data_IF_732952314123
#
_entry.id   IF_732952314123
#
_cell.length_a   1.000
_cell.length_b   1.000
_cell.length_c   1.000
_cell.angle_alpha   90.00
_cell.angle_beta   90.00
_cell.angle_gamma   90.00
#
_symmetry.space_group_name_H-M   'P 1'
#
loop_
_entity.id
_entity.type
_entity.pdbx_description
1 polymer ?
#
# COMPACT_ATOMS: atom_id res chain seq x y z
N UNK A 1 7.65 -0.87 28.39
CA UNK A 1 6.68 -1.69 28.88
C UNK A 1 6.93 -2.75 28.91
N UNK A 2 6.10 -3.88 29.83
CA UNK A 2 6.46 -4.78 29.52
C UNK A 2 5.12 -5.37 28.63
N UNK A 3 4.93 -6.00 27.63
CA UNK A 3 4.11 -6.42 26.91
C UNK A 3 3.16 -7.57 27.52
N UNK A 4 1.92 -7.05 27.48
CA UNK A 4 0.70 -8.16 28.38
C UNK A 4 0.49 -9.02 26.99
N UNK A 5 1.22 -10.29 27.37
CA UNK A 5 0.84 -11.23 26.52
C UNK A 5 -0.47 -11.34 26.04
N UNK A 6 -1.45 -11.29 27.09
CA UNK A 6 -2.87 -11.80 27.11
C UNK A 6 -3.41 -10.49 25.96
N UNK A 7 -4.38 -10.81 25.29
CA UNK A 7 -5.36 -10.19 24.39
C UNK A 7 -6.29 -9.41 25.50
N UNK A 8 -6.16 -8.20 24.95
CA UNK A 8 -7.13 -7.31 25.73
C UNK A 8 -8.38 -7.87 26.08
N UNK A 9 -8.87 -7.86 27.65
CA UNK A 9 -9.69 -8.37 28.33
C UNK A 9 -11.31 -8.42 27.80
N UNK A 10 -11.33 -7.36 26.99
CA UNK A 10 -12.29 -7.37 26.04
C UNK A 10 -12.74 -7.88 24.33
N UNK A 11 -11.35 -8.64 24.12
CA UNK A 11 -11.57 -9.17 23.09
C UNK A 11 -12.64 -10.80 23.37
N UNK A 12 -13.80 -10.42 23.22
CA UNK A 12 -14.62 -12.13 23.33
C UNK A 12 -14.39 -13.23 22.29
N UNK A 13 -13.98 -13.93 22.63
CA UNK A 13 -13.28 -15.16 22.03
C UNK A 13 -14.27 -15.51 20.25
N UNK A 14 -15.47 -15.38 20.29
CA UNK A 14 -15.90 -15.15 19.09
C UNK A 14 -15.54 -14.46 17.66
N UNK A 15 -15.65 -12.96 18.80
CA UNK A 15 -15.33 -12.18 17.69
C UNK A 15 -13.78 -11.77 16.91
N UNK A 16 -12.75 -12.20 18.06
CA UNK A 16 -11.42 -12.69 17.35
C UNK A 16 -11.56 -13.95 16.34
N UNK A 17 -12.40 -14.83 16.65
CA UNK A 17 -11.93 -15.78 15.44
C UNK A 17 -12.69 -15.35 14.64
N UNK A 18 -13.36 -14.74 14.20
CA UNK A 18 -14.83 -13.86 13.28
C UNK A 18 -13.69 -13.46 12.26
N UNK A 19 -13.38 -11.72 13.08
CA UNK A 19 -12.09 -10.97 12.36
C UNK A 19 -11.12 -11.90 11.46
N UNK A 20 -9.91 -12.66 12.46
CA UNK A 20 -8.78 -13.17 12.26
C UNK A 20 -8.84 -14.52 11.14
N UNK A 21 -10.69 -15.05 10.62
CA UNK A 21 -11.56 -15.61 9.33
C UNK A 21 -11.29 -14.73 8.24
N UNK A 22 -11.80 -13.27 8.39
CA UNK A 22 -11.57 -12.47 7.33
C UNK A 22 -11.06 -11.90 6.98
N UNK A 23 -9.14 -12.12 7.88
CA UNK A 23 -8.12 -11.74 7.37
C UNK A 23 -7.58 -12.64 6.14
N UNK A 24 -8.12 -14.21 6.18
CA UNK A 24 -7.76 -15.18 5.19
C UNK A 24 -7.73 -15.16 3.75
N UNK A 25 -8.79 -14.12 3.36
CA UNK A 25 -8.64 -13.95 1.90
C UNK A 25 -7.42 -12.92 1.42
N UNK A 26 -6.60 -12.27 2.57
CA UNK A 26 -5.76 -11.18 2.30
C UNK A 26 -4.44 -12.30 2.33
N UNK A 27 -4.12 -12.81 3.53
CA UNK A 27 -3.33 -13.40 3.69
C UNK A 27 -3.35 -14.95 2.19
N UNK A 28 -3.97 -15.59 1.90
CA UNK A 28 -3.57 -16.35 0.13
C UNK A 28 -3.43 -15.31 -0.71
N UNK A 29 -3.86 -13.93 -0.95
CA UNK A 29 -3.72 -13.14 -2.45
C UNK A 29 -2.23 -12.78 -2.14
N UNK A 30 -1.90 -12.71 -0.57
CA UNK A 30 -0.67 -11.59 -0.77
C UNK A 30 0.97 -12.92 -0.26
N UNK A 31 0.46 -13.86 0.29
CA UNK A 31 1.66 -15.33 0.03
C UNK A 31 2.46 -15.00 -1.18
N UNK A 32 3.81 -15.14 -0.89
CA UNK A 32 4.49 -15.12 -2.28
C UNK A 32 4.35 -13.99 -3.45
N UNK A 33 4.00 -12.94 -2.91
CA UNK A 33 3.93 -11.82 -3.35
C UNK A 33 5.10 -10.67 -3.02
N UNK A 34 5.30 -10.13 -3.93
CA UNK A 34 6.26 -8.47 -3.18
C UNK A 34 6.04 -7.46 -3.14
N UNK A 35 6.71 -7.28 -2.27
CA UNK A 35 5.79 -5.64 -1.34
C UNK A 35 7.40 -4.59 -1.37
N UNK A 36 7.38 -3.91 -2.06
CA UNK A 36 8.39 -2.61 -1.65
C UNK A 36 7.74 -1.19 -0.88
N UNK A 37 8.71 -1.65 0.22
CA UNK A 37 8.21 -0.84 1.90
C UNK A 37 9.47 0.41 1.74
N UNK A 38 8.77 1.48 1.26
CA UNK A 38 10.06 2.97 1.83
C UNK A 38 9.22 3.48 3.44
N UNK A 39 10.46 3.93 3.68
CA UNK A 39 10.11 4.72 4.81
C UNK A 39 11.62 5.81 5.21
N UNK A 40 11.09 7.00 5.59
CA UNK A 40 12.22 7.76 6.04
C UNK A 40 13.04 7.42 7.29
N UNK A 41 14.35 7.77 6.86
CA UNK A 41 15.13 8.22 8.48
C UNK A 41 14.38 8.41 9.41
N UNK A 42 13.63 9.05 9.50
CA UNK A 42 12.46 9.64 10.87
C UNK A 42 12.10 8.49 11.23
N UNK A 43 11.46 7.52 10.73
CA UNK A 43 11.14 6.03 11.70
C UNK A 43 12.13 5.83 12.68
N UNK A 44 13.35 5.69 12.27
CA UNK A 44 14.23 5.01 12.89
C UNK A 44 14.84 6.11 14.20
N UNK A 45 14.78 7.32 13.54
CA UNK A 45 15.21 8.21 14.55
C UNK A 45 14.22 8.41 15.97
N UNK A 46 13.07 8.13 15.40
CA UNK A 46 11.95 8.81 16.44
C UNK A 46 11.70 7.51 17.22
N UNK A 47 12.03 6.86 17.48
CA UNK A 47 12.40 4.87 17.81
C UNK A 47 11.07 4.23 17.39
N UNK A 48 10.18 4.72 15.88
CA UNK A 48 8.92 3.97 16.01
C UNK A 48 9.05 2.64 14.98
N UNK A 49 9.96 2.14 14.27
CA UNK A 49 11.28 1.86 13.69
C UNK A 49 10.45 0.17 14.47
N UNK A 50 10.56 0.01 15.73
CA UNK A 50 10.09 -0.93 16.48
C UNK A 50 8.87 -1.87 16.20
N UNK A 51 7.55 -0.99 16.48
CA UNK A 51 6.41 -1.38 15.71
C UNK A 51 6.53 -2.10 14.47
N UNK A 52 6.92 -1.21 13.52
CA UNK A 52 7.09 -1.73 11.89
C UNK A 52 7.89 -2.39 12.03
N UNK A 53 8.89 -3.24 12.68
CA UNK A 53 9.52 -4.41 12.92
C UNK A 53 8.20 -6.06 12.91
N UNK A 54 7.82 -5.12 14.04
CA UNK A 54 6.30 -6.51 14.54
C UNK A 54 5.67 -6.80 13.30
N UNK A 55 4.86 -5.80 12.59
CA UNK A 55 4.53 -5.78 11.19
C UNK A 55 4.83 -6.32 9.95
N UNK A 56 6.04 -6.07 9.69
CA UNK A 56 7.51 -6.41 8.73
C UNK A 56 7.15 -8.17 9.25
N UNK A 57 7.47 -8.49 11.08
CA UNK A 57 7.94 -9.81 10.53
C UNK A 57 6.62 -10.49 10.44
N UNK A 58 5.63 -10.05 10.94
CA UNK A 58 4.05 -10.90 10.64
C UNK A 58 3.86 -11.33 9.22
N UNK A 59 4.08 -9.98 8.27
CA UNK A 59 4.55 -9.78 6.76
C UNK A 59 5.45 -10.97 6.47
N UNK A 60 6.49 -11.41 6.98
CA UNK A 60 7.16 -12.10 6.20
C UNK A 60 6.75 -13.30 7.18
N UNK A 61 6.18 -13.78 8.06
CA UNK A 61 5.33 -15.10 8.57
C UNK A 61 4.60 -15.22 7.64
N UNK A 62 3.85 -14.36 7.43
CA UNK A 62 2.45 -14.99 6.04
C UNK A 62 3.31 -15.24 4.72
N UNK A 63 4.59 -15.27 4.17
CA UNK A 63 4.81 -15.67 3.52
C UNK A 63 5.18 -14.14 2.10
N UNK A 64 4.95 -13.25 2.60
CA UNK A 64 5.30 -12.24 1.57
C UNK A 64 6.68 -11.77 1.54
N UNK A 65 7.09 -11.87 -0.05
CA UNK A 65 8.86 -11.26 0.16
C UNK A 65 8.58 -9.68 0.17
N UNK A 66 9.59 -9.17 0.74
CA UNK A 66 9.73 -7.85 1.70
C UNK A 66 11.10 -7.14 0.89
N UNK A 67 10.70 -6.00 0.17
CA UNK A 67 11.83 -5.25 0.05
C UNK A 67 11.68 -3.96 0.80
N UNK A 68 12.67 -3.67 1.86
CA UNK A 68 12.63 -2.24 2.39
C UNK A 68 13.64 -1.55 2.03
N UNK A 69 12.75 0.03 1.78
CA UNK A 69 14.38 1.26 1.24
C UNK A 69 14.01 1.85 2.61
N UNK A 70 15.09 2.24 2.93
CA UNK A 70 14.65 3.22 3.87
C UNK A 70 15.82 4.69 3.69
N UNK A 71 15.29 5.68 4.39
CA UNK A 71 16.10 6.78 4.38
C UNK A 71 16.91 7.58 5.01
N UNK A 72 17.90 8.56 5.22
CA UNK A 72 18.55 8.80 6.29
C UNK A 72 18.71 10.53 6.35
N UNK A 73 17.46 10.95 5.73
CA UNK A 73 18.00 12.36 5.68
C UNK A 73 18.18 13.12 7.10
N UNK A 74 17.34 12.79 8.20
CA UNK A 74 17.58 13.55 9.41
C UNK A 74 18.89 13.19 10.13
N UNK A 75 19.17 12.02 9.76
CA UNK A 75 20.74 11.77 10.09
C UNK A 75 22.18 12.25 9.49
N UNK A 76 21.83 12.48 7.82
CA UNK A 76 22.72 13.47 7.24
C UNK A 76 22.54 14.60 7.91
N UNK A 77 21.57 15.18 7.88
CA UNK A 77 21.33 16.54 8.24
C UNK A 77 22.45 16.93 9.26
N UNK A 78 22.45 15.81 10.51
CA UNK A 78 23.01 15.79 12.03
C UNK A 78 24.47 15.30 11.57
N UNK A 79 24.57 14.65 10.85
CA UNK A 79 25.67 14.54 10.77
C UNK A 79 26.85 15.84 9.78
N UNK A 80 25.95 16.34 8.52
CA UNK A 80 26.34 17.67 8.32
C UNK A 80 26.29 18.71 9.20
N UNK A 81 25.46 19.02 10.13
CA UNK A 81 25.80 19.97 11.28
C UNK A 81 26.55 20.02 12.41
N UNK A 82 27.34 18.62 12.80
CA UNK A 82 27.89 18.33 13.93
C UNK A 82 29.23 18.53 12.88
N UNK A 83 29.46 18.51 11.66
CA UNK A 83 30.99 18.74 10.98
C UNK A 83 30.99 19.97 10.53
N UNK A 84 30.05 20.53 11.01
CA UNK A 84 29.80 22.39 10.16
C UNK A 84 29.65 22.21 8.44
N UNK A 85 28.94 21.65 8.42
CA UNK A 85 29.18 21.41 6.61
C UNK A 85 27.44 21.80 6.74
N UNK A 86 27.87 22.80 5.53
CA UNK A 86 26.16 23.47 5.00
C UNK A 86 25.32 22.77 4.02
N UNK A 87 24.15 22.44 4.52
CA UNK A 87 23.46 21.03 4.17
C UNK A 87 22.95 22.45 2.54
N UNK A 88 23.54 22.04 1.44
CA UNK A 88 23.04 22.81 0.18
C UNK A 88 21.91 21.98 -0.49
N UNK A 89 20.81 23.05 -1.26
CA UNK A 89 19.69 22.24 -1.50
C UNK A 89 19.66 22.92 -3.10
N UNK A 90 19.04 21.98 -4.51
CA UNK A 90 19.23 22.77 -5.42
C UNK A 90 17.82 22.33 -5.97
N UNK A 91 17.03 22.76 -6.72
CA UNK A 91 14.96 22.53 -6.59
C UNK A 91 15.17 21.24 -5.75
N UNK A 92 15.27 21.40 -4.03
CA UNK A 92 14.86 20.56 -3.31
C UNK A 92 15.75 19.20 -3.68
N UNK A 93 16.58 19.01 -4.62
CA UNK A 93 18.04 18.24 -4.48
C UNK A 93 19.16 18.31 -3.56
N UNK A 94 19.28 17.32 -2.50
CA UNK A 94 20.76 17.74 -2.43
C UNK A 94 22.06 17.54 -3.11
N UNK A 95 22.54 19.13 -3.24
CA UNK A 95 23.78 19.25 -3.95
C UNK A 95 25.10 18.66 -2.54
N UNK A 96 25.50 17.45 -3.11
CA UNK A 96 26.56 16.48 -2.61
C UNK A 96 27.73 16.43 -2.94
N UNK A 97 28.29 17.45 -2.89
CA UNK A 97 30.29 17.37 -2.74
C UNK A 97 30.90 16.33 -1.78
N UNK A 98 31.91 15.86 -2.65
CA UNK A 98 33.26 15.33 -1.92
C UNK A 98 32.91 14.93 -0.03
N UNK A 99 32.66 16.19 0.51
CA UNK A 99 32.67 15.95 2.33
C UNK A 99 30.88 16.14 2.23
N UNK A 100 30.46 16.46 1.83
CA UNK A 100 28.85 15.93 1.94
C UNK A 100 28.41 14.49 2.16
N UNK A 101 28.76 13.76 0.73
CA UNK A 101 29.18 12.35 0.58
C UNK A 101 29.96 11.36 1.84
N UNK A 102 31.08 12.08 2.28
CA UNK A 102 31.12 11.34 3.23
C UNK A 102 30.17 10.84 4.61
N UNK A 103 29.45 12.29 4.58
CA UNK A 103 28.75 12.26 6.20
C UNK A 103 27.27 11.06 5.82
N UNK A 104 26.88 11.43 4.35
CA UNK A 104 25.84 10.48 3.74
C UNK A 104 26.06 8.79 4.47
N UNK A 105 27.30 8.52 3.65
CA UNK A 105 27.82 7.30 3.58
C UNK A 105 28.11 7.35 5.26
N UNK A 106 28.24 7.95 6.26
CA UNK A 106 28.23 7.28 7.70
C UNK A 106 26.94 7.26 8.07
N UNK A 107 26.01 8.44 8.26
CA UNK A 107 24.62 8.04 8.41
C UNK A 107 23.82 7.17 7.70
N UNK A 108 24.25 6.68 6.39
CA UNK A 108 23.31 5.89 6.12
C UNK A 108 23.28 4.65 6.37
N UNK A 109 24.97 4.43 6.37
CA UNK A 109 25.30 3.20 7.12
C UNK A 109 25.38 2.69 8.57
N UNK A 110 25.62 4.01 9.55
CA UNK A 110 24.65 3.84 10.59
C UNK A 110 22.70 3.23 11.28
N UNK A 111 21.86 4.11 10.06
CA UNK A 111 20.55 3.48 9.81
C UNK A 111 20.50 2.13 9.79
N UNK A 112 21.08 1.75 8.62
CA UNK A 112 21.23 0.37 7.73
C UNK A 112 21.51 -0.53 9.17
N UNK A 113 22.77 -0.29 9.85
CA UNK A 113 22.89 -1.44 11.07
C UNK A 113 21.98 -1.36 12.28
N UNK A 114 21.23 -0.22 12.41
CA UNK A 114 20.49 0.08 13.50
C UNK A 114 18.93 -0.57 12.52
N UNK A 115 18.91 -0.71 11.76
CA UNK A 115 17.56 -1.51 11.29
C UNK A 115 17.94 -3.20 11.31
N UNK A 116 18.91 -3.46 10.47
CA UNK A 116 19.49 -4.61 10.82
C UNK A 116 19.28 -5.67 11.83
N UNK A 117 19.83 -4.62 13.30
CA UNK A 117 19.61 -4.90 15.26
C UNK A 117 18.51 -5.11 15.08
N UNK A 118 17.02 -4.47 14.54
CA UNK A 118 15.94 -4.36 15.18
C UNK A 118 15.11 -5.25 14.44
N UNK A 119 15.60 -5.71 13.12
CA UNK A 119 15.25 -6.89 12.65
C UNK A 119 15.49 -7.99 13.02
N UNK A 120 16.49 -8.50 13.76
CA UNK A 120 17.22 -9.65 14.69
C UNK A 120 16.78 -9.92 15.48
N UNK A 121 16.07 -8.65 16.27
CA UNK A 121 15.27 -9.14 17.58
C UNK A 121 14.89 -10.56 17.85
N UNK A 122 14.58 -11.25 18.82
CA UNK A 122 14.44 -12.55 18.47
C UNK A 122 14.07 -13.12 20.47
N UNK A 123 13.37 -11.41 21.19
CA UNK A 123 12.98 -11.51 22.12
C UNK A 123 11.73 -12.98 21.87
N UNK A 124 11.70 -13.85 23.08
CA UNK A 124 10.69 -14.65 24.11
C UNK A 124 9.82 -13.07 25.07
N UNK A 125 8.50 -14.14 24.86
CA UNK A 125 6.89 -13.16 25.14
C UNK A 125 6.93 -11.86 24.17
N UNK A 126 7.47 -11.45 22.88
CA UNK A 126 7.56 -10.55 22.37
C UNK A 126 6.77 -10.75 21.05
N UNK A 127 6.57 -9.94 20.24
CA UNK A 127 5.57 -10.27 18.67
C UNK A 127 6.83 -10.59 17.90
N UNK A 128 8.13 -10.66 18.01
CA UNK A 128 9.13 -11.42 17.57
C UNK A 128 9.80 -12.45 18.50
N UNK A 129 8.82 -13.01 18.99
CA UNK A 129 9.31 -14.85 19.68
C UNK A 129 9.35 -15.32 18.21
N UNK A 130 10.77 -16.64 18.21
CA UNK A 130 10.72 -17.17 17.36
C UNK A 130 11.07 -16.24 15.50
N UNK A 131 11.40 -14.97 15.88
CA UNK A 131 11.37 -14.68 14.37
C UNK A 131 12.86 -15.20 13.67
N UNK A 132 12.52 -15.30 12.40
CA UNK A 132 13.75 -15.89 11.41
C UNK A 132 14.26 -15.20 10.62
N UNK A 133 14.06 -13.73 10.93
CA UNK A 133 14.11 -12.45 9.67
C UNK A 133 16.19 -12.66 9.30
N UNK A 134 16.09 -12.83 8.41
CA UNK A 134 17.47 -12.75 7.74
C UNK A 134 17.76 -11.30 6.43
N UNK A 135 18.48 -10.32 7.08
CA UNK A 135 18.37 -9.13 5.81
C UNK A 135 19.13 -9.05 5.05
N UNK A 136 19.42 -8.88 4.25
CA UNK A 136 20.31 -8.92 2.76
C UNK A 136 20.43 -7.90 2.09
N UNK A 137 21.25 -6.83 2.57
CA UNK A 137 21.67 -5.46 1.82
C UNK A 137 23.13 -5.78 1.02
N UNK A 138 23.55 -5.41 -0.02
CA UNK A 138 24.58 -4.73 -1.30
C UNK A 138 24.25 -4.14 -2.32
N UNK A 139 25.02 -3.79 -3.07
CA UNK A 139 25.16 -3.10 -3.98
C UNK A 139 24.23 -3.70 -5.09
N UNK A 140 23.08 -3.77 -4.94
CA UNK A 140 22.06 -3.91 -6.18
C UNK A 140 21.50 -2.68 -6.58
N UNK A 141 22.27 -1.62 -6.37
CA UNK A 141 21.68 0.06 -7.31
C UNK A 141 22.81 -0.26 -7.98
N UNK A 142 22.95 0.39 -9.25
CA UNK A 142 23.56 1.08 -10.06
C UNK A 142 22.85 2.30 -10.33
N UNK A 143 23.86 3.51 -9.85
CA UNK A 143 23.55 4.50 -9.70
C UNK A 143 24.48 5.56 -11.22
N UNK A 144 23.90 6.28 -11.88
CA UNK A 144 24.40 7.35 -12.73
C UNK A 144 24.53 8.25 -12.14
N UNK A 145 25.10 9.53 -12.38
CA UNK A 145 24.83 11.15 -12.17
C UNK A 145 24.14 12.32 -12.56
N UNK A 146 23.03 12.52 -11.93
CA UNK A 146 21.92 13.58 -12.56
C UNK A 146 22.62 14.40 -12.86
N UNK A 147 23.97 15.01 -13.00
CA UNK A 147 24.87 16.33 -13.48
C UNK A 147 24.10 17.24 -13.16
N UNK A 148 24.42 18.35 -14.36
CA UNK A 148 23.69 19.68 -14.09
C UNK A 148 22.56 20.10 -14.49
N UNK A 149 22.17 20.72 -13.68
CA UNK A 149 20.51 20.96 -13.63
C UNK A 149 20.29 22.75 -13.30
N UNK A 150 19.77 23.41 -14.65
CA UNK A 150 19.58 24.94 -14.39
C UNK A 150 21.36 25.47 -14.16
N UNK A 151 22.09 24.76 -14.46
CA UNK A 151 24.04 25.73 -14.53
C UNK A 151 24.54 25.01 -13.40
N UNK A 152 23.57 24.62 -12.01
CA UNK A 152 24.20 23.83 -10.64
C UNK A 152 24.65 22.52 -11.13
N UNK A 153 25.84 21.54 -11.22
CA UNK A 153 26.62 20.29 -10.96
C UNK A 153 26.44 20.26 -9.45
N UNK A 154 25.36 18.91 -9.75
CA UNK A 154 24.78 18.07 -8.32
C UNK A 154 25.93 17.18 -7.86
N UNK A 155 27.34 17.02 -8.52
CA UNK A 155 28.27 16.39 -8.29
C UNK A 155 27.68 14.93 -7.87
N UNK A 156 27.96 14.28 -6.91
CA UNK A 156 27.76 13.24 -6.10
C UNK A 156 26.34 12.69 -5.95
N UNK A 157 25.39 13.38 -6.75
CA UNK A 157 23.86 13.34 -6.32
C UNK A 157 23.35 12.87 -7.57
N UNK A 158 22.78 11.34 -7.51
CA UNK A 158 22.48 10.54 -8.42
C UNK A 158 21.27 9.81 -8.91
N UNK A 159 21.05 9.24 -9.87
CA UNK A 159 19.65 8.78 -9.96
C UNK A 159 20.11 7.40 -10.17
N UNK A 160 19.04 6.36 -10.00
CA UNK A 160 18.82 4.62 -10.43
C UNK A 160 18.98 4.55 -11.65
N UNK A 161 19.98 4.01 -12.16
CA UNK A 161 20.27 3.31 -13.60
C UNK A 161 19.67 2.28 -13.73
N UNK A 162 20.07 1.54 -12.78
CA UNK A 162 19.45 -0.19 -13.10
C UNK A 162 19.66 -0.72 -12.03
N UNK A 163 18.87 -1.56 -11.68
CA UNK A 163 18.05 -2.15 -10.15
C UNK A 163 18.89 -3.70 -10.82
N UNK A 164 19.12 -4.79 -10.18
CA UNK A 164 20.05 -6.18 -9.93
C UNK A 164 18.86 -6.98 -9.59
N UNK A 165 18.10 -6.71 -10.74
CA UNK A 165 16.52 -7.56 -10.24
C UNK A 165 16.90 -9.44 -9.48
N UNK A 166 17.70 -9.76 -10.61
CA UNK A 166 18.21 -11.16 -10.29
C UNK A 166 18.66 -11.48 -9.14
N UNK A 167 19.63 -10.72 -8.75
CA UNK A 167 20.32 -10.78 -7.48
C UNK A 167 19.37 -10.41 -5.97
N UNK A 168 18.31 -9.83 -6.60
CA UNK A 168 17.50 -9.59 -5.25
C UNK A 168 16.40 -10.84 -5.51
N UNK A 169 15.83 -10.75 -6.56
CA UNK A 169 14.77 -12.20 -6.26
C UNK A 169 15.46 -13.24 -5.98
N UNK A 170 16.50 -13.51 -6.25
CA UNK A 170 17.21 -15.02 -5.47
C UNK A 170 17.58 -14.71 -3.95
N UNK A 171 17.47 -13.74 -3.20
CA UNK A 171 17.53 -13.22 -1.92
C UNK A 171 16.00 -13.58 -1.44
N UNK A 172 14.96 -13.00 -2.08
CA UNK A 172 13.69 -13.03 -1.90
C UNK A 172 13.18 -14.51 -1.85
N UNK A 173 13.68 -15.28 -2.88
CA UNK A 173 13.86 -17.16 -2.68
C UNK A 173 14.11 -17.48 -1.82
N UNK A 174 15.14 -17.17 -1.32
CA UNK A 174 15.68 -17.28 0.12
C UNK A 174 14.92 -17.14 1.61
N UNK A 175 13.82 -16.91 1.54
CA UNK A 175 13.51 -15.59 2.24
C UNK A 175 14.00 -14.50 3.06
N UNK A 176 15.08 -14.24 2.18
CA UNK A 176 15.52 -13.00 2.92
C UNK A 176 14.71 -11.59 2.42
N UNK A 177 14.99 -11.23 3.68
CA UNK A 177 14.83 -9.60 3.19
C UNK A 177 15.27 -8.97 2.96
N UNK A 178 14.88 -7.92 1.96
CA UNK A 178 16.18 -7.45 0.90
C UNK A 178 15.96 -5.43 1.38
N UNK A 179 17.22 -5.38 2.16
CA UNK A 179 17.32 -3.99 2.89
C UNK A 179 17.54 -3.07 1.75
N UNK A 180 17.69 -2.01 0.93
CA UNK A 180 18.19 -1.28 -0.02
C UNK A 180 17.94 0.06 0.77
N UNK A 181 19.33 0.74 0.96
CA UNK A 181 19.79 2.24 1.28
C UNK A 181 20.44 3.78 -0.23
N UNK A 182 19.48 4.61 0.27
CA UNK A 182 19.32 5.13 -0.48
C UNK A 182 20.86 5.66 -1.41
N UNK A 183 21.93 5.03 -1.50
CA UNK A 183 22.96 4.79 -2.21
C UNK A 183 23.31 4.00 -3.57
N UNK A 184 23.91 4.26 -4.76
CA UNK A 184 23.98 3.73 -5.60
C UNK A 184 25.58 3.46 -6.29
N UNK A 185 25.45 2.86 -6.98
CA UNK A 185 27.12 2.34 -7.08
C UNK A 185 27.49 2.49 -8.59
N UNK A 186 28.20 3.05 -9.38
CA UNK A 186 29.21 3.23 -11.04
C UNK A 186 29.53 2.05 -10.86
N UNK A 187 30.02 1.82 -12.51
CA UNK A 187 31.22 0.65 -12.67
C UNK A 187 32.02 0.90 -12.32
N UNK A 188 32.34 2.34 -11.75
CA UNK A 188 33.96 2.89 -11.80
C UNK A 188 34.02 2.88 -10.20
N UNK A 189 32.92 2.49 -9.23
CA UNK A 189 33.68 2.15 -8.18
C UNK A 189 33.22 3.83 -7.14
N UNK A 190 32.34 4.39 -8.20
CA UNK A 190 32.07 5.78 -6.96
C UNK A 190 30.72 5.53 -6.66
N UNK A 191 30.58 6.28 -5.70
CA UNK A 191 29.16 6.33 -4.51
C UNK A 191 28.28 7.74 -4.80
N UNK A 192 27.18 6.94 -5.12
CA UNK A 192 25.86 8.35 -5.60
C UNK A 192 25.27 8.72 -4.44
N UNK A 193 24.62 9.59 -3.73
CA UNK A 193 23.62 9.90 -3.23
C UNK A 193 22.55 9.57 -3.84
N UNK A 194 21.25 8.91 -3.49
CA UNK A 194 20.01 8.75 -4.15
C UNK A 194 19.23 9.30 -3.46
N UNK A 195 18.05 9.36 -3.99
CA UNK A 195 16.40 9.84 -3.11
C UNK A 195 15.93 8.21 -2.76
N UNK A 196 15.47 8.30 -1.27
CA UNK A 196 14.56 7.19 -0.85
C UNK A 196 13.53 7.08 -2.12
N UNK A 197 12.64 7.68 -2.30
CA UNK A 197 11.48 7.69 -3.35
C UNK A 197 12.09 7.06 -4.68
N UNK A 198 13.14 7.26 -5.28
CA UNK A 198 13.67 7.48 -6.63
C UNK A 198 14.32 5.31 -6.79
N UNK A 199 14.93 5.12 -5.32
CA UNK A 199 15.19 4.08 -5.15
C UNK A 199 13.70 2.82 -4.83
N UNK A 200 12.91 3.50 -4.08
CA UNK A 200 11.72 2.54 -3.89
C UNK A 200 11.04 2.23 -5.36
N UNK A 201 10.79 3.30 -6.07
CA UNK A 201 9.95 3.38 -7.46
C UNK A 201 10.65 2.83 -7.97
N UNK A 202 11.76 2.83 -8.45
CA UNK A 202 12.93 2.27 -9.70
C UNK A 202 12.76 0.96 -9.14
N UNK A 203 13.17 0.20 -8.28
CA UNK A 203 13.12 -1.19 -7.70
C UNK A 203 11.65 -1.73 -6.96
N UNK A 204 10.68 -1.01 -7.09
CA UNK A 204 8.99 -1.57 -7.46
C UNK A 204 8.38 -1.77 -8.67
N UNK A 205 9.19 -1.09 -9.84
CA UNK A 205 8.89 -1.00 -11.51
C UNK A 205 9.88 -2.24 -11.81
N UNK A 206 11.17 -2.32 -11.46
CA UNK A 206 11.71 -3.65 -11.96
C UNK A 206 11.36 -5.04 -11.71
N UNK A 207 11.04 -4.66 -10.30
CA UNK A 207 10.96 -5.87 -9.58
C UNK A 207 9.42 -6.64 -9.76
N UNK A 208 8.76 -5.92 -11.03
CA UNK A 208 7.29 -5.70 -11.14
C UNK A 208 6.58 -6.30 -9.47
N UNK A 209 6.54 -4.78 -8.74
CA UNK A 209 6.28 -5.59 -7.71
C UNK A 209 4.75 -5.55 -7.23
N UNK A 210 4.74 -6.14 -6.18
CA UNK A 210 2.42 -6.55 -6.32
C UNK A 210 2.21 -4.99 -5.98
N UNK A 211 3.14 -4.22 -5.05
CA UNK A 211 2.56 -3.28 -3.85
C UNK A 211 4.16 -2.65 -3.73
N UNK A 212 3.75 -0.91 -3.85
CA UNK A 212 4.52 0.23 -3.29
C UNK A 212 4.08 0.91 -2.34
N UNK A 213 4.64 0.51 -1.57
CA UNK A 213 4.31 1.29 0.13
C UNK A 213 4.80 2.54 0.69
N UNK A 214 4.61 3.75 0.28
CA UNK A 214 5.47 4.65 1.50
C UNK A 214 4.42 4.85 2.68
N UNK A 215 5.63 5.28 3.65
CA UNK A 215 5.01 5.36 5.21
C UNK A 215 5.65 6.90 5.06
N UNK A 216 4.81 8.00 5.09
CA UNK A 216 4.90 9.57 5.39
C UNK A 216 4.35 10.06 6.03
N UNK A 217 4.46 11.58 6.73
CA UNK A 217 3.82 12.26 8.24
C UNK A 217 2.29 12.45 7.50
N UNK A 218 1.74 12.32 6.61
CA UNK A 218 0.33 12.72 6.86
C UNK A 218 -0.21 11.56 6.40
N UNK A 219 -1.92 11.10 6.64
CA UNK A 219 -2.24 10.30 6.35
C UNK A 219 -3.01 9.67 5.14
N UNK A 220 -2.28 10.52 4.22
CA UNK A 220 -2.77 10.26 2.62
C UNK A 220 -2.93 11.78 2.07
N UNK A 221 -3.84 11.23 0.70
CA UNK A 221 -4.12 12.51 0.01
C UNK A 221 -5.22 12.87 -0.09
N UNK A 222 -5.54 14.00 0.66
CA UNK A 222 -6.94 14.67 0.77
C UNK A 222 -7.52 15.69 -0.42
N UNK A 223 -8.87 15.91 -0.30
CA UNK A 223 -9.48 16.30 -0.91
C UNK A 223 -9.60 17.97 -0.98
N UNK A 224 -10.54 18.50 -1.70
CA UNK A 224 -10.29 19.94 -1.52
C UNK A 224 -11.22 20.66 -0.02
N UNK A 225 -11.93 19.66 0.29
CA UNK A 225 -12.48 19.39 1.63
C UNK A 225 -11.64 18.89 2.84
N UNK A 226 -10.69 18.58 2.67
CA UNK A 226 -9.77 17.81 3.85
C UNK A 226 -10.11 16.56 4.03
N UNK A 227 -11.48 15.87 3.28
CA UNK A 227 -11.25 14.09 3.39
C UNK A 227 -10.50 13.14 2.33
N UNK A 228 -9.96 12.40 3.55
CA UNK A 228 -9.21 11.15 2.94
C UNK A 228 -9.58 10.92 1.24
N UNK A 229 -8.54 10.90 0.45
CA UNK A 229 -9.20 10.12 -1.04
C UNK A 229 -8.39 8.60 -0.86
N UNK A 230 -8.89 8.09 -0.59
CA UNK A 230 -8.47 6.09 -0.03
C UNK A 230 -8.43 5.31 -1.36
N UNK A 231 -9.12 5.66 -2.31
CA UNK A 231 -8.73 5.01 -4.14
C UNK A 231 -8.54 5.99 -5.13
N UNK A 232 -7.45 6.24 -5.65
CA UNK A 232 -7.43 7.17 -6.72
C UNK A 232 -6.36 6.42 -7.50
N UNK A 233 -7.79 6.38 -9.05
CA UNK A 233 -7.13 6.22 -10.32
C UNK A 233 -5.56 7.10 -10.70
N UNK A 234 -4.81 6.26 -11.85
CA UNK A 234 -3.50 7.65 -11.89
C UNK A 234 -3.97 8.66 -12.94
N UNK A 235 -5.45 8.74 -13.24
CA UNK A 235 -6.07 9.98 -14.16
C UNK A 235 -6.67 11.12 -12.47
N UNK A 236 -7.07 10.13 -12.12
CA UNK A 236 -7.57 11.13 -10.48
C UNK A 236 -6.05 11.71 -9.84
N UNK A 237 -5.28 10.89 -9.91
CA UNK A 237 -4.07 11.19 -8.56
C UNK A 237 -3.43 11.90 -9.91
N UNK A 238 -2.82 12.14 -11.23
CA UNK A 238 -2.39 13.37 -12.12
C UNK A 238 -3.43 14.68 -12.03
N UNK A 239 -4.60 14.60 -11.60
CA UNK A 239 -5.69 15.49 -11.42
C UNK A 239 -5.26 16.38 -10.04
N UNK A 240 -5.23 15.42 -9.35
CA UNK A 240 -4.45 16.08 -7.76
C UNK A 240 -3.45 16.98 -8.02
N UNK A 241 -2.44 16.14 -8.66
CA UNK A 241 -0.85 17.19 -9.08
C UNK A 241 -0.76 18.21 -10.17
N UNK A 242 -2.17 18.36 -10.76
CA UNK A 242 -2.18 19.69 -12.04
C UNK A 242 -2.76 20.13 -11.02
N UNK A 243 -3.52 20.19 -9.82
CA UNK A 243 -4.56 21.09 -9.32
C UNK A 243 -3.79 22.30 -8.76
N UNK A 244 -4.16 23.88 -8.92
CA UNK A 244 -3.23 24.71 -8.19
C UNK A 244 -3.09 24.78 -6.84
N UNK A 245 -3.07 23.83 -6.06
CA UNK A 245 -3.19 23.60 -4.75
C UNK A 245 -1.57 23.24 -3.76
N UNK A 246 -1.20 24.11 -3.15
CA UNK A 246 -0.09 23.52 -2.64
C UNK A 246 -0.63 22.18 -1.65
N UNK A 247 0.18 20.53 -1.65
CA UNK A 247 0.34 19.66 -1.21
C UNK A 247 1.14 19.69 0.07
N UNK A 248 1.14 19.04 0.47
CA UNK A 248 1.92 18.32 2.07
C UNK A 248 3.51 17.93 1.43
N UNK A 249 4.08 18.52 1.81
CA UNK A 249 5.63 18.82 1.14
C UNK A 249 5.59 16.79 0.76
N UNK A 250 5.12 15.85 1.56
CA UNK A 250 5.42 14.51 1.37
C UNK A 250 4.37 13.99 0.61
N UNK A 251 3.48 14.67 0.62
CA UNK A 251 2.18 14.20 -0.70
C UNK A 251 3.00 14.55 -2.01
N UNK A 252 3.63 16.04 -2.10
CA UNK A 252 4.04 16.10 -3.52
C UNK A 252 5.17 15.51 -3.74
N UNK A 253 5.94 14.75 -2.70
CA UNK A 253 7.03 13.87 -3.22
C UNK A 253 6.49 12.73 -3.33
N UNK A 254 6.02 11.65 -2.72
CA UNK A 254 5.59 10.16 -2.55
C UNK A 254 4.44 10.66 -3.67
N UNK A 255 3.56 10.94 -4.16
CA UNK A 255 2.13 10.91 -4.74
C UNK A 255 2.77 10.71 -6.86
N UNK A 256 3.71 11.92 -6.70
CA UNK A 256 4.19 11.40 -8.54
C UNK A 256 5.10 9.87 -8.61
N UNK A 257 5.43 9.96 -7.58
CA UNK A 257 6.32 8.30 -7.40
C UNK A 257 5.36 7.19 -7.79
N UNK A 258 4.09 6.94 -7.06
CA UNK A 258 2.99 6.47 -6.89
C UNK A 258 2.49 6.17 -8.24
N UNK A 259 2.20 7.41 -8.54
CA UNK A 259 1.69 7.39 -10.05
C UNK A 259 2.34 6.60 -11.07
N UNK A 260 4.05 7.30 -11.05
CA UNK A 260 4.41 6.62 -12.44
C UNK A 260 4.94 5.11 -11.94
N UNK A 261 5.14 4.44 -10.97
CA UNK A 261 4.81 3.15 -10.45
C UNK A 261 3.85 2.57 -10.92
N UNK A 262 2.69 2.98 -10.55
CA UNK A 262 1.55 2.05 -11.33
C UNK A 262 1.42 2.43 -12.48
N UNK A 263 1.79 3.96 -13.64
CA UNK A 263 2.10 3.50 -14.85
C UNK A 263 2.99 2.54 -15.42
N UNK A 264 3.73 1.87 -14.67
CA UNK A 264 4.71 1.33 -15.43
C UNK A 264 4.78 -0.48 -15.16
N UNK A 265 3.64 -0.67 -14.20
CA UNK A 265 2.65 -1.93 -14.01
C UNK A 265 3.17 -2.05 -12.85
N UNK A 266 3.66 -1.35 -11.36
CA UNK A 266 3.22 -2.03 -10.41
C UNK A 266 1.73 -1.99 -9.97
N UNK A 267 1.20 -3.04 -9.36
CA UNK A 267 -0.27 -3.59 -9.27
C UNK A 267 -0.91 -2.40 -8.55
N UNK A 268 0.21 -1.48 -6.95
CA UNK A 268 -1.09 -0.76 -6.21
C UNK A 268 -0.05 -0.23 -5.70
N UNK A 269 0.16 1.56 -5.80
CA UNK A 269 0.96 1.56 -4.37
C UNK A 269 0.29 2.56 -3.78
N UNK A 270 0.60 2.61 -2.39
CA UNK A 270 -0.18 2.37 -0.72
C UNK A 270 0.70 4.26 -0.94
N UNK A 271 -0.02 5.45 -0.07
CA UNK A 271 0.61 6.13 0.93
C UNK A 271 -0.43 6.16 2.13
N UNK A 272 0.97 5.67 2.89
CA UNK A 272 0.41 5.48 4.50
C UNK A 272 0.89 6.10 5.11
N UNK A 273 0.00 6.86 6.80
CA UNK A 273 0.73 7.32 7.50
C UNK A 273 1.90 6.49 8.96
N UNK A 274 2.94 7.25 8.90
CA UNK A 274 3.78 6.56 9.79
C UNK A 274 3.75 6.41 11.44
N UNK A 275 2.66 7.58 11.87
CA UNK A 275 2.19 7.93 12.87
C UNK A 275 1.03 7.04 13.45
N UNK A 276 0.90 6.30 12.45
CA UNK A 276 -0.57 5.39 13.07
C UNK A 276 0.37 3.61 13.37
N UNK A 277 0.49 2.85 14.47
CA UNK A 277 0.82 1.55 15.13
C UNK A 277 -0.07 0.50 13.92
N UNK A 278 0.89 -0.29 13.66
CA UNK A 278 0.17 -1.06 12.76
C UNK A 278 -0.31 -0.72 11.38
N UNK A 279 0.20 0.45 10.80
CA UNK A 279 -0.48 1.21 9.68
C UNK A 279 -0.10 0.30 8.66
N UNK A 280 0.07 -0.21 8.20
CA UNK A 280 0.95 -1.35 7.24
C UNK A 280 -0.16 -2.87 7.21
N UNK A 281 -0.72 -3.20 8.70
CA UNK A 281 -1.10 -4.13 8.72
C UNK A 281 -2.85 -3.61 8.34
N UNK A 282 -3.29 -2.77 8.97
CA UNK A 282 -4.86 -1.50 8.60
C UNK A 282 -4.73 -1.67 7.24
N UNK A 283 -3.38 -1.21 6.60
CA UNK A 283 -3.77 -0.42 5.28
C UNK A 283 -3.86 -2.06 4.37
N UNK A 284 -3.60 -3.03 4.85
CA UNK A 284 -2.76 -4.30 3.95
C UNK A 284 -4.00 -5.58 4.25
N UNK A 285 -5.23 -5.69 5.30
CA UNK A 285 -5.82 -6.70 5.79
C UNK A 285 -7.49 -6.29 6.34
N UNK A 286 -7.59 -4.60 5.65
CA UNK A 286 -8.97 -4.13 5.68
C UNK A 286 -9.55 -3.93 4.62
N UNK A 287 -10.78 -3.89 4.71
CA UNK A 287 -11.49 -3.82 3.21
C UNK A 287 -11.60 -2.08 2.90
N UNK A 288 -11.00 -1.38 3.87
CA UNK A 288 -10.71 0.20 3.24
C UNK A 288 -9.93 0.82 3.52
N UNK A 289 -8.83 0.24 3.93
CA UNK A 289 -7.08 0.88 4.21
C UNK A 289 -7.57 1.71 5.12
N UNK A 290 -6.33 2.27 5.35
CA UNK A 290 -6.06 3.66 6.72
C UNK A 290 -6.09 4.85 5.61
N UNK A 291 -5.09 4.75 4.58
CA UNK A 291 -4.58 5.66 3.64
C UNK A 291 -5.14 5.80 2.56
N UNK A 292 -4.13 6.77 1.74
CA UNK A 292 -4.53 6.49 -0.42
C UNK A 292 -4.36 5.38 -1.08
N UNK A 293 -4.46 4.89 -1.32
CA UNK A 293 -3.93 3.70 -2.99
C UNK A 293 -4.13 4.18 -4.10
N UNK A 294 -3.09 4.76 -4.98
CA UNK A 294 -3.36 4.63 -6.60
C UNK A 294 -3.41 3.27 -7.08
N UNK A 295 -3.87 3.34 -8.10
CA UNK A 295 -4.05 2.43 -9.11
C UNK A 295 -4.24 2.79 -10.56
N UNK A 296 -3.94 1.85 -11.29
CA UNK A 296 -3.97 2.02 -12.76
C UNK A 296 -5.45 2.50 -13.31
N UNK A 297 -6.15 1.32 -12.81
CA UNK A 297 -7.75 1.46 -13.44
C UNK A 297 -8.45 1.40 -11.88
N UNK A 298 -9.68 1.75 -12.11
CA UNK A 298 -10.72 1.42 -10.85
C UNK A 298 -10.98 -0.19 -10.58
N UNK A 299 -10.81 -0.45 -8.97
CA UNK A 299 -11.26 -1.62 -8.76
C UNK A 299 -12.39 -2.29 -8.55
N UNK A 300 -13.41 -0.90 -8.72
CA UNK A 300 -14.53 -1.36 -8.92
C UNK A 300 -15.20 -1.42 -10.46
N UNK A 301 -15.84 -2.59 -10.29
CA UNK A 301 -16.98 -3.33 -11.51
C UNK A 301 -18.18 -3.73 -10.97
N UNK A 302 -19.09 -3.22 -11.67
CA UNK A 302 -20.34 -3.59 -12.44
C UNK A 302 -20.48 -4.35 -13.12
N UNK A 303 -20.96 -5.62 -13.01
CA UNK A 303 -21.32 -6.77 -14.08
C UNK A 303 -22.31 -7.32 -13.61
N UNK A 304 -22.75 -8.04 -14.32
CA UNK A 304 -23.87 -9.30 -13.96
C UNK A 304 -23.05 -10.45 -13.08
N UNK A 305 -24.54 -10.96 -12.68
CA UNK A 305 -23.51 -11.70 -11.52
C UNK A 305 -23.37 -13.39 -12.03
N UNK A 306 -22.49 -13.81 -11.61
CA UNK A 306 -22.85 -15.18 -12.13
C UNK A 306 -22.48 -16.27 -10.96
N UNK A 307 -22.41 -17.62 -11.40
CA UNK A 307 -23.01 -18.59 -10.01
C UNK A 307 -21.83 -18.82 -9.11
N UNK A 308 -20.48 -18.40 -9.04
CA UNK A 308 -19.31 -18.00 -8.66
C UNK A 308 -19.94 -17.20 -7.61
N UNK A 309 -20.72 -16.10 -7.76
CA UNK A 309 -20.84 -14.91 -7.05
C UNK A 309 -22.35 -15.06 -5.77
N UNK A 310 -22.92 -16.29 -6.28
CA UNK A 310 -23.75 -16.57 -5.41
C UNK A 310 -23.41 -16.50 -4.09
N UNK A 311 -22.20 -17.27 -3.24
CA UNK A 311 -21.77 -17.68 -2.10
C UNK A 311 -21.36 -15.75 -1.73
N UNK A 312 -20.87 -14.81 -2.57
CA UNK A 312 -20.56 -13.52 -1.98
C UNK A 312 -22.24 -12.69 -1.67
N UNK A 313 -23.26 -12.96 -2.54
CA UNK A 313 -24.82 -12.17 -2.23
C UNK A 313 -25.05 -12.91 -1.19
N UNK A 314 -24.82 -14.25 -0.81
CA UNK A 314 -25.61 -14.54 0.35
C UNK A 314 -25.04 -13.86 1.21
N UNK A 315 -23.45 -14.14 1.60
CA UNK A 315 -23.18 -13.40 2.80
C UNK A 315 -23.50 -11.55 2.85
N UNK A 316 -23.31 -11.16 1.38
CA UNK A 316 -24.20 -9.82 1.44
C UNK A 316 -25.90 -9.85 2.20
N UNK A 317 -26.40 -10.53 1.62
CA UNK A 317 -27.77 -10.61 2.04
C UNK A 317 -28.37 -10.93 3.72
N UNK A 318 -27.14 -11.80 4.26
CA UNK A 318 -27.73 -12.85 5.05
C UNK A 318 -27.95 -11.94 6.54
N UNK A 319 -27.08 -10.31 6.52
CA UNK A 319 -27.81 -9.84 7.90
C UNK A 319 -28.57 -8.95 7.44
N UNK A 320 -29.18 -8.74 6.55
CA UNK A 320 -30.20 -7.80 6.12
C UNK A 320 -31.72 -8.60 6.08
N UNK A 321 -31.55 -9.89 6.10
CA UNK A 321 -32.58 -11.28 5.84
C UNK A 321 -32.95 -11.28 7.21
N UNK A 322 -31.80 -11.05 8.55
CA UNK A 322 -31.77 -11.70 9.90
C UNK A 322 -32.14 -10.49 10.45
N UNK A 323 -32.41 -9.28 9.97
CA UNK A 323 -32.88 -7.84 10.42
C UNK A 323 -34.54 -7.53 9.93
N UNK A 324 -34.57 -8.97 8.68
CA UNK A 324 -35.76 -8.55 8.80
C UNK A 324 -36.03 -7.25 7.31
N UNK A 325 -35.27 -6.93 6.95
CA UNK A 325 -35.47 -6.03 6.03
C UNK A 325 -35.14 -6.54 4.21
N UNK A 326 -34.69 -7.57 4.22
CA UNK A 326 -35.03 -8.43 3.14
C UNK A 326 -35.60 -9.53 3.28
N UNK A 327 -36.08 -10.34 2.74
CA UNK A 327 -37.33 -11.57 2.41
C UNK A 327 -36.12 -12.52 2.54
N UNK A 328 -35.87 -13.34 3.04
CA UNK A 328 -34.77 -14.48 2.80
C UNK A 328 -34.80 -15.42 1.94
N UNK A 329 -33.97 -15.60 1.06
CA UNK A 329 -33.78 -16.56 0.24
C UNK A 329 -32.92 -17.98 0.03
N UNK A 330 -33.49 -18.63 -0.13
CA UNK A 330 -32.51 -19.99 -0.38
C UNK A 330 -31.20 -20.03 -1.72
N UNK A 331 -29.96 -20.48 -1.29
CA UNK A 331 -29.27 -20.70 -2.08
C UNK A 331 -29.89 -20.99 -3.50
N UNK A 332 -30.54 -22.27 -3.35
CA UNK A 332 -31.03 -23.26 -5.21
C UNK A 332 -31.95 -21.98 -5.62
N UNK A 333 -32.53 -21.22 -4.81
CA UNK A 333 -33.01 -20.12 -5.77
C UNK A 333 -32.59 -18.70 -6.28
N UNK A 334 -31.05 -18.38 -5.74
CA UNK A 334 -30.14 -17.46 -5.83
C UNK A 334 -29.33 -17.62 -7.12
N UNK A 335 -28.95 -19.30 -7.12
CA UNK A 335 -28.36 -19.96 -8.58
C UNK A 335 -29.26 -20.47 -9.54
N UNK A 336 -30.41 -20.59 -9.14
CA UNK A 336 -31.51 -20.10 -10.44
C UNK A 336 -32.12 -19.31 -11.32
N UNK A 337 -32.35 -18.21 -10.10
CA UNK A 337 -32.04 -16.74 -10.43
C UNK A 337 -31.13 -15.50 -11.11
N UNK A 338 -29.76 -16.81 -10.75
CA UNK A 338 -28.55 -15.59 -10.70
C UNK A 338 -28.67 -15.02 -11.65
N UNK A 339 -28.95 -14.85 -13.28
CA UNK A 339 -28.89 -14.15 -14.37
C UNK A 339 -29.65 -13.02 -13.98
N UNK A 340 -30.70 -12.43 -13.31
CA UNK A 340 -31.47 -11.60 -12.78
C UNK A 340 -30.95 -10.43 -12.21
N UNK A 341 -29.57 -10.99 -11.04
CA UNK A 341 -28.84 -10.06 -10.63
C UNK A 341 -27.07 -9.66 -11.29
N UNK A 342 -27.01 -8.48 -10.57
CA UNK A 342 -25.65 -7.29 -10.51
C UNK A 342 -25.27 -7.41 -9.68
N UNK A 343 -23.79 -7.51 -9.81
CA UNK A 343 -22.91 -7.30 -8.34
C UNK A 343 -22.00 -6.37 -8.65
N UNK A 344 -21.88 -5.29 -7.90
CA UNK A 344 -20.78 -4.19 -7.53
C UNK A 344 -19.73 -5.19 -7.08
N UNK A 345 -18.54 -5.29 -7.82
CA UNK A 345 -17.15 -6.33 -7.23
C UNK A 345 -16.32 -5.36 -6.87
N UNK A 346 -15.62 -5.08 -5.97
CA UNK A 346 -14.12 -4.46 -5.30
C UNK A 346 -13.33 -5.08 -5.10
N UNK A 347 -12.27 -5.56 -5.69
CA UNK A 347 -11.05 -6.18 -5.76
C UNK A 347 -11.53 -8.06 -5.54
N UNK A 348 -12.22 -8.15 -6.38
CA UNK A 348 -12.46 -9.97 -6.44
C UNK A 348 -13.62 -9.60 -5.06
N UNK A 349 -13.69 -8.89 -4.21
CA UNK A 349 -15.05 -9.13 -3.46
C UNK A 349 -16.39 -8.48 -4.01
N UNK A 350 -17.39 -9.17 -3.87
CA UNK A 350 -18.71 -8.82 -4.14
C UNK A 350 -19.13 -7.68 -2.58
N UNK A 351 -19.19 -6.36 -2.89
CA UNK A 351 -19.32 -5.53 -2.13
C UNK A 351 -21.15 -4.89 -2.16
N UNK A 352 -22.09 -5.24 -3.51
CA UNK A 352 -22.84 -4.82 -3.32
C UNK A 352 -23.69 -5.72 -4.15
N UNK A 353 -25.35 -5.80 -4.57
CA UNK A 353 -25.83 -6.45 -5.33
C UNK A 353 -27.36 -5.92 -5.57
N UNK A 354 -27.69 -5.86 -6.72
CA UNK A 354 -29.04 -5.48 -7.15
C UNK A 354 -29.53 -6.80 -8.03
N UNK A 355 -30.88 -6.91 -7.60
CA UNK A 355 -31.55 -8.13 -8.74
C UNK A 355 -32.99 -7.28 -9.49
N UNK A 356 -33.35 -7.31 -10.80
CA UNK A 356 -34.42 -7.42 -11.84
C UNK A 356 -35.47 -7.79 -11.45
N UNK A 357 -36.60 -7.67 -11.27
CA UNK A 357 -37.87 -8.89 -11.47
C UNK A 357 -38.73 -8.07 -12.60
N UNK A 358 -38.52 -8.55 -13.78
CA UNK A 358 -39.39 -8.08 -14.73
C UNK A 358 -40.97 -8.58 -14.22
N UNK A 359 -41.76 -7.78 -14.64
CA UNK A 359 -43.48 -7.68 -14.92
C UNK A 359 -43.80 -7.41 -16.24
N UNK A 360 -43.49 -8.17 -17.21
CA UNK A 360 -44.04 -7.65 -18.54
C UNK A 360 -45.42 -7.79 -19.29
N UNK A 361 -46.38 -8.33 -18.18
CA UNK A 361 -47.44 -7.80 -18.27
C UNK A 361 -48.11 -6.40 -18.11
N UNK A 362 -47.00 -5.81 -16.99
CA UNK A 362 -47.58 -4.86 -16.42
C UNK A 362 -46.69 -4.08 -16.59
N UNK A 363 -45.80 -3.59 -17.91
CA UNK A 363 -44.58 -2.82 -18.31
C UNK A 363 -43.96 -2.03 -16.63
N UNK A 364 -43.99 -3.43 -16.03
CA UNK A 364 -43.26 -2.76 -14.85
C UNK A 364 -41.86 -3.60 -14.11
N UNK A 365 -41.12 -3.31 -13.26
CA UNK A 365 -39.99 -4.15 -12.82
C UNK A 365 -39.76 -3.93 -11.36
N UNK A 366 -39.53 -4.90 -10.29
CA UNK A 366 -39.05 -4.57 -9.39
C UNK A 366 -37.60 -4.98 -8.85
N UNK A 367 -37.41 -4.22 -8.28
CA UNK A 367 -36.09 -3.51 -8.38
C UNK A 367 -35.93 -4.69 -6.35
N UNK A 368 -35.11 -5.92 -6.60
CA UNK A 368 -35.18 -6.47 -5.29
C UNK A 368 -33.50 -6.35 -4.63
N UNK A 369 -33.37 -7.44 -3.49
CA UNK A 369 -31.95 -7.45 -3.18
C UNK A 369 -31.10 -6.08 -2.83
N UNK A 370 -31.68 -5.21 -3.24
CA UNK A 370 -30.35 -3.87 -3.24
C UNK A 370 -30.02 -4.03 -2.09
N UNK A 371 -28.33 -4.50 -1.62
CA UNK A 371 -27.72 -4.52 -0.39
C UNK A 371 -26.11 -3.95 -1.10
N UNK A 372 -25.82 -2.91 0.12
CA UNK A 372 -24.54 -2.81 0.02
C UNK A 372 -23.58 -3.04 1.44
N UNK A 373 -22.69 -3.63 1.03
CA UNK A 373 -21.99 -3.66 2.38
C UNK A 373 -21.67 -2.55 3.32
N UNK A 374 -21.66 -2.57 4.75
CA UNK A 374 -22.23 -1.46 5.81
C UNK A 374 -20.63 -0.99 5.53
N UNK A 375 -19.48 -1.45 5.31
CA UNK A 375 -18.55 -0.40 5.46
C UNK A 375 -18.14 0.55 3.97
N UNK A 376 -19.33 -0.30 2.97
CA UNK A 376 -18.96 0.97 1.79
C UNK A 376 -20.11 1.51 1.59
N UNK A 377 -20.85 1.97 2.49
CA UNK A 377 -22.13 2.60 2.21
C UNK A 377 -21.83 3.98 1.96
N UNK A 378 -22.02 5.18 1.40
CA UNK A 378 -22.29 6.34 1.16
C UNK A 378 -20.99 6.98 0.12
N UNK A 379 -20.64 6.04 -0.63
CA UNK A 379 -19.66 6.15 -1.47
C UNK A 379 -20.27 5.96 -2.82
N UNK A 380 -21.72 6.23 -2.88
CA UNK A 380 -21.98 6.02 -4.41
C UNK A 380 -22.84 4.63 -4.97
N UNK A 381 -21.96 3.55 -4.28
CA UNK A 381 -22.45 2.21 -4.82
C UNK A 381 -23.79 1.83 -5.03
N UNK A 382 -24.51 2.04 -4.09
CA UNK A 382 -26.08 1.79 -4.18
C UNK A 382 -26.62 2.69 -5.29
N UNK A 383 -26.22 3.92 -5.19
CA UNK A 383 -26.70 4.91 -6.57
C UNK A 383 -26.55 4.32 -8.09
N UNK A 384 -25.03 3.52 -7.93
CA UNK A 384 -24.70 2.74 -9.08
C UNK A 384 -24.87 1.37 -9.86
N UNK A 385 -25.70 0.65 -8.64
CA UNK A 385 -26.47 -0.31 -8.89
C UNK A 385 -27.99 0.11 -9.00
N UNK A 386 -28.62 1.27 -8.75
CA UNK A 386 -29.87 1.51 -9.19
C UNK A 386 -30.10 1.89 -10.25
N UNK A 387 -28.83 3.05 -10.82
CA UNK A 387 -28.72 3.65 -11.95
C UNK A 387 -29.11 2.55 -12.99
N UNK A 388 -28.38 1.03 -12.81
CA UNK A 388 -27.93 -0.21 -13.69
C UNK A 388 -28.69 -0.79 -13.73
N UNK A 389 -29.87 -0.80 -12.54
CA UNK A 389 -31.42 -1.36 -12.69
C UNK A 389 -32.34 -0.97 -13.53
N UNK A 390 -32.10 0.27 -13.46
CA UNK A 390 -33.24 1.41 -13.85
C UNK A 390 -33.25 1.33 -15.77
N UNK A 391 -31.59 1.09 -15.92
CA UNK A 391 -31.18 1.45 -17.08
C UNK A 391 -31.51 0.46 -18.10
N UNK A 392 -31.87 -1.11 -17.19
CA UNK A 392 -31.96 -2.07 -17.42
C UNK A 392 -33.08 -2.79 -17.64
N UNK A 393 -34.36 -2.33 -17.08
CA UNK A 393 -35.38 -2.42 -16.87
C UNK A 393 -36.31 -1.80 -18.37
N UNK A 394 -35.44 0.06 -18.57
CA UNK A 394 -35.80 0.48 -19.21
C UNK A 394 -35.69 0.03 -20.75
N UNK A 395 -34.44 -0.94 -20.81
CA UNK A 395 -34.04 -1.83 -22.16
C UNK A 395 -34.71 -3.15 -22.26
N UNK A 396 -35.67 -3.35 -21.39
CA UNK A 396 -36.54 -4.41 -21.34
C UNK A 396 -38.44 -4.26 -21.99
N UNK A 397 -38.28 -2.53 -22.16
CA UNK A 397 -39.53 -2.22 -22.35
C UNK A 397 -40.47 -2.11 -20.95
#
# INVERSE_FOLDING_TARGET
>A
MPYSSAPPAEFVAPEFVEWFRSVAPYINAFRGRTFVVAFGGEVVADGKFIGLTHDLNLLASLGVRLVLVHGARPQIEQHLARNNIEDRYHQNIRLTDTETMQCVKEAVGRVRVEIEALLSMGLANSPMANADIRVAGGNFITAQPIGVIAGVDLLHTGSVRKVDVTAIKDRLARNEVVLLSPLGYSPTGEVFNLTLEDVATQTAIALDADKLIFLMDHDGVMDKKGELLRELTVAQANAVLSARRKLPDDVGLFLPCAVHACEAGVARAHLISRHVDGAILQELFSDIGIGSMVVETTLNTLRDATINDVGGILQLLQPLEEEGILVRRSRELLEREIGRFVVMEHDHRIIGCAALYPFTDEAAGELACLAVQPACRRRGYGDALLKHITSEAQAQG
#
